data_IF_887969649223
#
_entry.id   IF_887969649223
#
_cell.length_a   1.000
_cell.length_b   1.000
_cell.length_c   1.000
_cell.angle_alpha   90.00
_cell.angle_beta   90.00
_cell.angle_gamma   90.00
#
_symmetry.space_group_name_H-M   'P 1'
#
loop_
_entity.id
_entity.type
_entity.pdbx_description
1 polymer ?
#
# COMPACT_ATOMS: atom_id res chain seq x y z
N UNK A 1 -13.49 19.05 4.01
CA UNK A 1 -13.34 19.63 2.96
C UNK A 1 -12.21 20.68 3.05
N UNK A 2 -12.14 21.89 3.60
CA UNK A 2 -11.00 22.88 3.92
C UNK A 2 -10.01 22.08 4.29
N UNK A 3 -9.99 21.10 5.91
CA UNK A 3 -8.55 20.79 6.15
C UNK A 3 -8.03 19.84 5.04
N UNK A 4 -8.68 19.16 4.03
CA UNK A 4 -8.08 18.39 3.21
C UNK A 4 -7.79 19.03 1.69
N UNK A 5 -7.61 20.07 1.73
CA UNK A 5 -7.66 21.28 0.25
C UNK A 5 -6.47 21.68 1.25
N UNK A 6 -6.52 22.47 2.72
CA UNK A 6 -5.00 22.88 3.00
C UNK A 6 -3.62 22.24 3.26
N UNK A 7 -4.27 20.90 3.17
CA UNK A 7 -3.25 19.54 3.22
C UNK A 7 -1.92 19.78 2.17
N UNK A 8 -3.15 19.94 0.79
CA UNK A 8 -1.93 19.75 -0.43
C UNK A 8 -0.99 20.86 -0.55
N UNK A 9 -0.94 22.21 -0.49
CA UNK A 9 -0.27 22.92 -0.37
C UNK A 9 0.64 23.06 1.17
N UNK A 10 0.50 22.58 2.02
CA UNK A 10 1.09 22.09 3.03
C UNK A 10 2.24 21.03 2.66
N UNK A 11 1.82 19.97 2.49
CA UNK A 11 2.73 19.13 1.86
C UNK A 11 3.81 18.96 0.81
N UNK A 12 3.26 20.13 0.08
CA UNK A 12 4.39 20.39 -0.94
C UNK A 12 5.09 21.37 -0.25
N UNK A 13 5.06 22.38 0.66
CA UNK A 13 6.37 23.38 1.30
C UNK A 13 7.12 22.58 1.95
N UNK A 14 6.16 21.58 2.69
CA UNK A 14 7.29 20.31 3.77
C UNK A 14 8.23 19.62 2.52
N UNK A 15 7.78 19.35 1.71
CA UNK A 15 8.83 18.34 0.82
C UNK A 15 9.37 19.79 -0.05
N UNK A 16 9.64 20.57 -0.40
CA UNK A 16 10.17 21.26 -0.36
C UNK A 16 11.51 21.76 0.58
N UNK A 17 11.10 22.25 1.61
CA UNK A 17 11.57 22.05 2.84
C UNK A 17 12.56 21.15 3.18
N UNK A 18 12.03 19.87 3.04
CA UNK A 18 12.98 18.73 2.97
C UNK A 18 13.78 18.08 2.39
N UNK A 19 14.02 18.99 1.30
CA UNK A 19 14.75 18.55 -0.18
C UNK A 19 15.69 19.60 -0.11
N UNK A 20 15.68 20.70 0.42
CA UNK A 20 16.54 21.83 0.69
C UNK A 20 17.34 21.39 2.29
N UNK A 21 16.51 20.77 3.15
CA UNK A 21 17.82 20.30 4.02
C UNK A 21 18.40 19.15 3.56
N UNK A 22 17.74 17.94 3.03
CA UNK A 22 18.61 16.91 2.65
C UNK A 22 20.09 18.08 1.42
N UNK A 23 19.96 18.70 0.96
CA UNK A 23 21.04 19.25 0.13
C UNK A 23 21.87 19.93 1.48
N UNK A 24 22.03 20.37 2.28
CA UNK A 24 22.47 20.80 3.54
C UNK A 24 23.26 19.53 4.35
N UNK A 25 23.22 18.39 4.21
CA UNK A 25 23.23 17.06 4.92
C UNK A 25 24.25 16.18 3.68
N UNK A 26 25.05 15.34 4.40
CA UNK A 26 25.45 14.40 3.95
C UNK A 26 24.07 13.10 3.28
N UNK A 27 24.55 12.61 1.95
CA UNK A 27 24.02 11.32 1.53
C UNK A 27 23.21 10.74 1.74
N UNK A 28 23.34 9.74 3.16
CA UNK A 28 22.98 8.93 4.04
C UNK A 28 21.54 9.88 4.82
N UNK A 29 22.21 10.86 5.39
CA UNK A 29 21.25 11.54 6.10
C UNK A 29 20.40 12.22 5.59
N UNK A 30 20.49 13.06 4.01
CA UNK A 30 19.51 13.07 3.06
C UNK A 30 18.50 12.10 2.81
N UNK A 31 19.06 10.87 2.59
CA UNK A 31 18.40 9.31 1.63
C UNK A 31 17.51 9.52 3.14
N UNK A 32 17.67 9.85 4.44
CA UNK A 32 16.74 9.53 5.86
C UNK A 32 15.65 10.35 5.69
N UNK A 33 16.13 11.78 5.61
CA UNK A 33 15.21 12.85 5.76
C UNK A 33 14.01 12.90 4.79
N UNK A 34 14.51 12.47 3.42
CA UNK A 34 13.45 12.33 2.47
C UNK A 34 12.59 11.29 2.90
N UNK A 35 13.13 9.80 3.12
CA UNK A 35 12.06 8.74 3.58
C UNK A 35 11.21 9.40 4.60
N UNK A 36 11.46 9.67 5.85
CA UNK A 36 11.04 9.92 6.89
C UNK A 36 10.09 11.40 6.35
N UNK A 37 10.45 12.63 6.11
CA UNK A 37 9.60 13.90 5.95
C UNK A 37 9.40 13.83 5.07
N UNK A 38 9.76 13.53 3.70
CA UNK A 38 9.12 13.11 1.94
C UNK A 38 8.03 12.52 2.64
N UNK A 39 7.23 11.57 3.40
CA UNK A 39 6.26 10.79 4.06
C UNK A 39 5.69 11.22 5.00
N UNK A 40 6.07 12.41 5.55
CA UNK A 40 5.41 13.03 7.27
C UNK A 40 3.94 12.93 7.30
N UNK A 41 3.71 13.63 5.88
CA UNK A 41 1.95 14.08 5.89
C UNK A 41 1.07 12.55 6.23
N UNK A 42 1.55 11.33 5.03
CA UNK A 42 0.71 10.68 5.13
C UNK A 42 1.03 9.32 6.93
N UNK A 43 2.31 9.52 7.16
CA UNK A 43 2.79 8.95 8.62
C UNK A 43 1.91 9.90 9.59
N UNK A 44 1.77 10.99 9.81
CA UNK A 44 1.10 11.87 10.78
C UNK A 44 -0.91 11.09 10.60
N UNK A 45 -1.06 11.53 9.39
CA UNK A 45 -2.72 11.17 9.00
C UNK A 45 -2.82 9.46 9.24
N UNK A 46 -1.53 8.49 9.02
CA UNK A 46 -1.85 6.90 9.37
C UNK A 46 -1.90 6.87 11.13
N UNK A 47 -0.97 7.57 12.09
CA UNK A 47 -0.93 7.90 12.92
C UNK A 47 -1.76 7.91 13.90
N UNK A 48 -2.63 8.75 13.53
CA UNK A 48 -4.09 9.85 13.87
C UNK A 48 -5.19 8.77 13.77
N UNK A 49 -4.71 8.29 12.24
CA UNK A 49 -5.96 7.30 12.11
C UNK A 49 -5.91 6.29 13.05
N UNK A 50 -4.93 5.82 13.29
CA UNK A 50 -5.03 4.41 13.95
C UNK A 50 -4.62 4.62 15.70
N UNK A 51 -4.80 5.62 16.02
CA UNK A 51 -4.80 6.15 17.60
C UNK A 51 -6.49 6.13 17.74
N UNK A 52 -7.17 6.20 16.45
CA UNK A 52 -8.52 5.80 16.99
C UNK A 52 -9.24 4.68 16.12
N UNK A 53 -8.67 3.64 16.22
CA UNK A 53 -8.89 2.93 15.65
C UNK A 53 -9.37 2.12 14.39
N UNK A 54 -9.30 3.10 13.38
CA UNK A 54 -9.35 3.46 12.05
C UNK A 54 -8.18 2.66 11.29
N UNK A 55 -8.09 1.17 11.64
CA UNK A 55 -7.26 0.16 10.87
C UNK A 55 -8.06 0.34 9.25
N UNK A 56 -8.98 -0.04 9.03
CA UNK A 56 -9.37 -0.31 7.74
C UNK A 56 -8.66 1.40 6.78
N UNK A 57 -9.30 2.15 7.76
CA UNK A 57 -8.61 3.79 6.64
C UNK A 57 -7.18 3.52 6.50
N UNK A 58 -6.16 3.14 7.30
CA UNK A 58 -4.84 3.38 7.36
C UNK A 58 -4.34 2.12 6.41
N UNK A 59 -4.94 1.21 6.39
CA UNK A 59 -4.76 0.06 5.43
C UNK A 59 -5.24 0.93 3.99
N UNK A 60 -6.16 0.93 3.68
CA UNK A 60 -6.88 1.48 2.39
C UNK A 60 -5.91 2.92 1.73
N UNK A 61 -5.07 3.51 3.23
CA UNK A 61 -4.50 4.68 2.67
C UNK A 61 -2.69 4.06 1.89
N UNK A 62 -2.45 3.12 3.00
CA UNK A 62 -1.25 2.93 2.45
C UNK A 62 -1.28 1.98 1.37
N UNK A 63 -1.96 1.55 1.07
CA UNK A 63 -1.91 0.69 -0.52
C UNK A 63 -2.45 1.78 -1.47
N UNK A 64 -3.48 2.76 -1.19
CA UNK A 64 -3.85 4.06 -2.22
C UNK A 64 -2.75 4.87 -2.30
N UNK A 65 -1.72 5.04 -1.50
CA UNK A 65 -0.32 5.66 -1.31
C UNK A 65 0.52 5.10 -2.57
N UNK A 66 0.80 4.14 -2.23
CA UNK A 66 1.86 2.83 -3.59
C UNK A 66 1.22 3.67 -5.38
N UNK A 67 -0.63 2.61 -5.21
CA UNK A 67 -1.16 2.70 -6.55
C UNK A 67 -0.99 3.91 -7.02
N UNK A 68 -1.56 5.50 -6.27
CA UNK A 68 -1.07 6.64 -6.29
C UNK A 68 -0.05 6.82 -7.04
N UNK A 69 1.44 6.27 -6.51
CA UNK A 69 2.25 6.55 -7.05
C UNK A 69 2.90 6.20 -8.36
N UNK A 70 2.14 4.73 -8.24
CA UNK A 70 2.97 3.73 -9.50
C UNK A 70 1.65 4.32 -10.56
N UNK A 71 0.81 4.28 -10.37
CA UNK A 71 -0.42 4.21 -11.92
C UNK A 71 -0.73 5.90 -11.86
N UNK A 72 -1.00 7.05 -11.27
CA UNK A 72 -1.81 8.00 -11.62
C UNK A 72 -0.33 9.10 -11.56
N UNK A 73 0.47 9.19 -10.43
CA UNK A 73 1.88 10.23 -10.66
C UNK A 73 2.42 10.13 -11.30
N UNK A 74 2.88 8.09 -11.83
CA UNK A 74 3.63 8.10 -12.97
C UNK A 74 2.79 8.01 -14.56
N UNK A 75 1.18 7.82 -14.00
CA UNK A 75 0.61 8.29 -15.83
C UNK A 75 0.73 9.85 -15.62
N UNK A 76 0.23 10.65 -15.18
CA UNK A 76 0.02 11.53 -15.14
C UNK A 76 1.48 12.54 -15.59
N UNK A 77 2.56 11.85 -15.39
CA UNK A 77 4.43 12.04 -15.53
C UNK A 77 4.43 11.86 -16.98
N UNK A 78 4.00 10.88 -17.49
CA UNK A 78 3.77 10.25 -19.30
C UNK A 78 3.30 11.44 -19.68
N UNK A 79 1.97 11.39 -19.16
CA UNK A 79 0.68 12.52 -20.15
C UNK A 79 1.53 13.73 -20.46
N UNK A 80 2.11 14.21 -19.60
CA UNK A 80 2.38 15.70 -19.56
C UNK A 80 3.96 15.73 -19.85
N UNK A 81 4.52 14.83 -19.79
CA UNK A 81 5.68 14.58 -21.11
C UNK A 81 5.21 14.33 -22.58
N UNK A 82 4.58 13.41 -22.82
CA UNK A 82 3.98 13.38 -23.94
C UNK A 82 3.29 14.47 -25.19
N UNK A 83 2.71 15.54 -23.92
CA UNK A 83 2.08 16.31 -24.80
C UNK A 83 3.75 17.52 -25.27
N UNK A 84 4.76 17.46 -24.87
CA UNK A 84 6.14 18.15 -25.63
C UNK A 84 6.97 17.36 -26.07
N UNK A 85 6.99 16.14 -25.88
CA UNK A 85 8.37 15.08 -26.59
C UNK A 85 7.59 13.67 -27.10
N UNK A 86 7.63 13.39 -28.22
CA UNK A 86 6.94 12.36 -28.72
C UNK A 86 7.64 11.22 -28.10
N UNK A 87 9.06 11.11 -27.70
CA UNK A 87 9.70 9.90 -27.33
C UNK A 87 10.34 10.71 -25.99
N UNK A 88 10.24 10.32 -25.04
CA UNK A 88 10.79 10.00 -23.63
C UNK A 88 11.42 9.26 -23.12
N UNK A 89 13.20 9.48 -23.03
CA UNK A 89 14.65 8.49 -22.71
C UNK A 89 14.73 9.08 -21.10
N UNK A 90 14.69 7.27 -20.50
CA UNK A 90 15.06 7.31 -19.11
C UNK A 90 16.18 6.44 -19.23
N UNK A 91 16.97 6.72 -17.87
CA UNK A 91 17.97 5.78 -17.18
C UNK A 91 17.02 4.13 -16.89
N UNK A 92 17.51 3.52 -17.93
CA UNK A 92 16.93 1.98 -17.84
C UNK A 92 17.35 1.07 -16.78
N UNK A 93 18.18 1.19 -16.66
CA UNK A 93 18.80 0.05 -15.47
C UNK A 93 18.60 0.62 -14.23
N UNK A 94 18.49 2.03 -13.79
CA UNK A 94 17.58 2.72 -12.18
C UNK A 94 16.16 2.43 -12.43
N UNK A 95 15.60 2.64 -13.52
CA UNK A 95 14.09 2.48 -13.09
C UNK A 95 13.33 1.01 -13.03
N UNK A 96 14.43 0.08 -13.85
CA UNK A 96 14.55 -1.32 -13.56
C UNK A 96 14.96 -1.99 -12.08
N UNK A 97 15.74 -1.06 -11.65
CA UNK A 97 15.81 -1.42 -9.92
C UNK A 97 14.80 -0.97 -8.90
N UNK A 98 14.36 0.09 -9.62
CA UNK A 98 13.60 0.55 -8.56
C UNK A 98 12.17 -0.14 -8.55
N UNK A 99 11.89 -0.87 -10.01
CA UNK A 99 10.49 -1.27 -10.30
C UNK A 99 10.71 -2.95 -9.41
N UNK A 100 11.89 -3.16 -9.91
CA UNK A 100 12.30 -4.35 -9.01
C UNK A 100 12.09 -4.52 -7.35
N UNK A 101 12.47 -3.34 -7.03
CA UNK A 101 12.82 -3.44 -5.42
C UNK A 101 11.28 -3.27 -4.94
N UNK A 102 10.30 -2.29 -6.09
CA UNK A 102 8.72 -1.85 -5.81
C UNK A 102 8.08 -3.45 -5.24
N UNK A 103 8.24 -3.94 -6.73
CA UNK A 103 7.75 -5.49 -6.51
C UNK A 103 7.84 -6.41 -5.49
N UNK A 104 9.04 -6.47 -5.19
CA UNK A 104 10.13 -7.17 -4.12
C UNK A 104 9.12 -6.92 -2.50
N UNK A 105 9.13 -5.25 -2.31
CA UNK A 105 7.99 -4.52 -1.09
C UNK A 105 6.71 -5.22 -1.04
N UNK A 106 6.19 -4.94 -2.68
CA UNK A 106 4.61 -5.55 -2.98
C UNK A 106 4.32 -6.41 -2.41
N UNK A 107 5.36 -7.14 -2.54
CA UNK A 107 4.74 -9.10 -2.95
C UNK A 107 5.52 -9.67 -0.81
N UNK A 108 6.13 -8.92 -0.74
CA UNK A 108 6.45 -8.84 1.15
C UNK A 108 4.95 -8.62 1.71
N UNK A 109 4.58 -7.02 1.44
CA UNK A 109 3.26 -6.69 2.03
C UNK A 109 2.18 -7.03 1.80
N UNK A 110 2.16 -8.07 0.64
CA UNK A 110 0.68 -8.55 0.52
C UNK A 110 0.85 -9.99 1.23
N UNK A 111 2.21 -10.82 1.15
CA UNK A 111 2.39 -11.88 1.75
C UNK A 111 1.45 -12.77 3.03
N UNK A 112 1.36 -11.99 4.25
CA UNK A 112 0.23 -12.23 5.23
C UNK A 112 -1.30 -12.03 4.53
N UNK A 113 -1.53 -11.41 3.73
CA UNK A 113 -2.93 -10.63 3.02
C UNK A 113 -3.44 -11.95 2.42
N UNK A 114 -2.42 -12.59 1.17
CA UNK A 114 -2.61 -13.98 0.95
C UNK A 114 -2.66 -15.09 1.83
N UNK A 115 -2.08 -15.18 2.88
CA UNK A 115 -1.64 -15.85 3.73
C UNK A 115 -3.01 -16.41 4.46
N UNK A 116 -3.36 -15.23 4.94
CA UNK A 116 -4.82 -14.81 6.04
C UNK A 116 -6.18 -15.77 4.85
N UNK A 117 -6.62 -15.32 3.46
CA UNK A 117 -7.36 -15.36 2.93
C UNK A 117 -6.69 -16.81 2.53
N UNK A 118 -6.37 -17.35 2.40
CA UNK A 118 -5.88 -19.03 2.27
C UNK A 118 -6.15 -20.24 3.14
N UNK A 119 -5.64 -19.51 4.17
CA UNK A 119 -6.14 -20.21 5.37
C UNK A 119 -8.00 -20.20 6.30
N UNK A 120 -8.15 -18.94 5.49
CA UNK A 120 -9.86 -19.01 6.16
C UNK A 120 -10.37 -19.43 4.75
N UNK A 121 -10.11 -19.59 3.58
CA UNK A 121 -11.06 -20.74 3.14
C UNK A 121 -10.62 -21.81 3.17
N UNK A 122 -9.22 -22.60 3.96
CA UNK A 122 -9.07 -23.85 4.20
C UNK A 122 -10.64 -24.47 5.22
N UNK A 123 -10.13 -23.70 6.00
CA UNK A 123 -10.95 -23.53 7.45
C UNK A 123 -12.51 -23.73 6.98
N UNK A 124 -13.31 -23.12 6.00
CA UNK A 124 -14.61 -22.73 5.54
C UNK A 124 -14.73 -24.36 5.32
N UNK A 125 -13.85 -24.90 4.17
CA UNK A 125 -14.16 -25.92 3.55
C UNK A 125 -14.33 -27.30 4.38
N UNK A 126 -13.04 -27.11 5.44
CA UNK A 126 -13.12 -27.88 6.57
C UNK A 126 -14.48 -27.94 7.36
N UNK A 127 -14.85 -26.60 7.71
CA UNK A 127 -15.82 -26.76 8.76
C UNK A 127 -17.46 -27.37 7.53
N UNK A 128 -17.35 -27.23 6.57
CA UNK A 128 -18.59 -27.53 5.37
C UNK A 128 -18.74 -29.15 5.36
N UNK A 129 -17.47 -29.62 5.67
CA UNK A 129 -17.18 -30.77 5.35
C UNK A 129 -17.42 -31.94 6.45
N UNK A 130 -17.07 -31.21 7.86
CA UNK A 130 -17.07 -32.32 8.93
C UNK A 130 -18.90 -31.77 9.06
N UNK A 131 -19.68 -30.61 9.16
CA UNK A 131 -21.02 -30.38 9.09
C UNK A 131 -21.64 -31.35 8.59
N UNK A 132 -21.66 -31.60 7.11
CA UNK A 132 -21.83 -32.69 6.51
C UNK A 132 -21.86 -34.52 7.20
N UNK A 133 -20.34 -34.67 7.53
CA UNK A 133 -19.97 -35.75 7.86
C UNK A 133 -20.79 -35.98 9.44
N UNK A 134 -21.23 -34.85 10.02
CA UNK A 134 -22.07 -35.31 11.22
C UNK A 134 -24.22 -35.24 11.48
N UNK A 135 -23.79 -34.38 10.18
CA UNK A 135 -25.50 -34.71 9.45
C UNK A 135 -25.54 -36.06 9.22
N UNK A 136 -24.73 -36.45 8.35
CA UNK A 136 -25.16 -38.14 7.74
C UNK A 136 -24.46 -39.03 9.17
N UNK A 137 -23.73 -38.89 10.14
CA UNK A 137 -23.74 -40.21 11.14
C UNK A 137 -25.07 -39.39 12.36
N UNK A 138 -25.96 -39.20 12.09
CA UNK A 138 -27.02 -38.65 12.58
C UNK A 138 -28.22 -39.32 12.33
N UNK A 139 -28.13 -39.26 10.56
CA UNK A 139 -29.16 -39.77 10.29
C UNK A 139 -28.92 -41.46 10.24
N UNK A 140 -27.98 -42.07 10.49
CA UNK A 140 -27.41 -43.82 10.49
C UNK A 140 -28.12 -43.97 11.46
N UNK A 141 -28.18 -43.69 12.85
CA UNK A 141 -28.53 -43.88 14.00
C UNK A 141 -30.35 -43.72 14.01
N UNK A 142 -30.65 -43.57 12.86
CA UNK A 142 -32.50 -43.40 13.61
C UNK A 142 -33.37 -44.84 13.58
N UNK A 143 -33.77 -45.11 14.31
CA UNK A 143 -34.22 -46.58 14.54
C UNK A 143 -35.31 -47.01 13.12
N UNK A 144 -34.61 -48.21 12.17
CA UNK A 144 -35.62 -48.48 11.30
C UNK A 144 -36.87 -49.43 12.25
N UNK A 145 -38.06 -48.66 11.71
CA UNK A 145 -39.36 -49.54 12.43
C UNK A 145 -39.81 -49.99 11.64
#
# INVERSE_FOLDING_TARGET
VICMVAIVPLAKLLGEATEELALHTNQTLGGLLNASFGNAVELIIGIVALSKGLLRVVQASCLGSILSNVLLVLGMAFFAAGTKFKTSSFNSTAAQASSSMLLLAVMGLMLPAAFFLTVEETEKELRAELAISRFTAEDAHAPVR
#
